data_IF_101488727241
#
_entry.id   IF_101488727241
#
_cell.length_a   1.000
_cell.length_b   1.000
_cell.length_c   1.000
_cell.angle_alpha   90.00
_cell.angle_beta   90.00
_cell.angle_gamma   90.00
#
_symmetry.space_group_name_H-M   'P 1'
#
loop_
_entity.id
_entity.type
_entity.pdbx_description
1 polymer ?
#
# COMPACT_ATOMS: atom_id res chain seq x y z
N UNK A 1 -10.17 -18.10 -32.20
CA UNK A 1 -10.62 -16.94 -31.49
C UNK A 1 -9.87 -16.76 -30.48
N UNK A 2 -9.05 -16.00 -30.47
CA UNK A 2 -8.04 -16.14 -28.88
C UNK A 2 -7.91 -14.68 -28.34
N UNK A 3 -8.89 -14.61 -27.01
CA UNK A 3 -9.17 -13.88 -26.27
C UNK A 3 -7.92 -13.01 -25.98
N UNK A 4 -8.07 -11.51 -26.56
CA UNK A 4 -6.79 -10.72 -25.72
C UNK A 4 -6.71 -10.68 -24.75
N UNK A 5 -6.49 -10.36 -23.66
CA UNK A 5 -6.30 -9.89 -22.18
C UNK A 5 -6.19 -8.42 -22.06
N UNK A 6 -7.28 -7.37 -21.66
CA UNK A 6 -7.09 -6.29 -22.03
C UNK A 6 -6.07 -5.22 -20.88
N UNK A 7 -5.28 -5.21 -21.77
CA UNK A 7 -4.39 -4.49 -21.30
C UNK A 7 -3.05 -4.00 -22.43
N UNK A 8 -3.24 -4.16 -23.47
CA UNK A 8 -2.29 -3.32 -24.43
C UNK A 8 -2.50 -1.83 -24.92
N UNK A 9 -2.59 -1.09 -23.99
CA UNK A 9 -2.18 0.66 -23.78
C UNK A 9 -1.79 0.65 -22.24
N UNK A 10 -0.30 0.43 -23.03
CA UNK A 10 0.20 0.99 -21.94
C UNK A 10 1.49 2.06 -22.55
N UNK A 11 1.47 2.91 -22.48
CA UNK A 11 2.86 3.92 -23.35
C UNK A 11 4.32 2.88 -22.87
N UNK A 12 5.15 2.82 -23.43
CA UNK A 12 6.39 1.98 -23.60
C UNK A 12 7.48 2.47 -22.61
N UNK A 13 6.59 2.83 -21.41
CA UNK A 13 7.36 3.17 -20.17
C UNK A 13 7.56 1.72 -19.65
N UNK A 14 8.85 1.35 -18.91
CA UNK A 14 9.04 -0.01 -18.16
C UNK A 14 8.50 0.55 -16.66
N UNK A 15 7.66 -0.53 -16.26
CA UNK A 15 7.26 -0.36 -14.72
C UNK A 15 8.45 -0.15 -13.72
N UNK A 16 8.57 0.76 -13.20
CA UNK A 16 9.22 0.85 -11.69
C UNK A 16 8.72 0.95 -10.64
N UNK A 17 8.81 0.26 -9.68
CA UNK A 17 8.05 0.15 -8.28
C UNK A 17 8.59 0.74 -7.11
N UNK A 18 7.97 2.01 -6.03
CA UNK A 18 8.14 2.32 -4.99
C UNK A 18 7.51 1.79 -3.83
N UNK A 19 8.38 0.64 -3.04
CA UNK A 19 7.48 0.01 -2.19
C UNK A 19 7.76 0.06 -0.53
N UNK A 20 6.58 0.56 0.07
CA UNK A 20 6.68 1.01 1.49
C UNK A 20 6.68 -0.05 2.77
N UNK A 21 6.97 -0.48 3.53
CA UNK A 21 7.08 -1.50 4.67
C UNK A 21 7.95 -2.81 4.39
N UNK A 22 8.96 -2.20 4.43
CA UNK A 22 9.92 -3.29 3.67
C UNK A 22 10.34 -4.67 5.12
N UNK A 23 9.70 -4.12 6.26
CA UNK A 23 9.59 -5.50 7.18
C UNK A 23 8.45 -6.23 7.36
N UNK A 24 7.45 -5.98 6.76
CA UNK A 24 6.29 -6.73 6.95
C UNK A 24 6.50 -7.90 5.74
N UNK A 25 5.49 -8.37 6.39
CA UNK A 25 5.10 -9.86 5.27
C UNK A 25 4.82 -9.43 3.69
N UNK A 26 3.74 -8.45 3.15
CA UNK A 26 3.40 -8.18 2.30
C UNK A 26 4.61 -7.57 1.50
N UNK A 27 5.04 -7.00 1.85
CA UNK A 27 6.19 -6.20 0.89
C UNK A 27 7.45 -7.37 0.73
N UNK A 28 7.44 -8.06 1.50
CA UNK A 28 8.69 -9.48 1.23
C UNK A 28 8.24 -10.47 0.18
N UNK A 29 6.49 -10.58 0.20
CA UNK A 29 5.80 -10.81 -0.79
C UNK A 29 6.20 -10.32 -2.36
N UNK A 30 5.81 -9.46 -2.16
CA UNK A 30 5.57 -8.51 -3.40
C UNK A 30 7.20 -8.19 -4.07
N UNK A 31 8.45 -7.80 -3.15
CA UNK A 31 9.87 -7.79 -3.51
C UNK A 31 10.06 -9.11 -4.60
N UNK A 32 9.79 -10.74 -3.75
CA UNK A 32 9.71 -12.16 -4.25
C UNK A 32 9.11 -11.79 -5.91
N UNK A 33 7.64 -11.28 -5.93
CA UNK A 33 6.77 -11.36 -7.11
C UNK A 33 7.37 -10.63 -8.02
N UNK A 34 7.84 -9.18 -7.95
CA UNK A 34 8.46 -8.60 -8.86
C UNK A 34 9.89 -8.74 -9.22
N UNK A 35 11.23 -9.29 -8.53
CA UNK A 35 12.16 -9.78 -8.56
C UNK A 35 11.98 -11.28 -9.78
N UNK A 36 11.12 -11.88 -9.66
CA UNK A 36 10.52 -13.06 -10.66
C UNK A 36 10.03 -12.76 -11.94
N UNK A 37 9.52 -11.54 -11.30
CA UNK A 37 8.79 -11.24 -13.05
C UNK A 37 9.72 -10.34 -14.01
N UNK A 38 11.28 -9.81 -13.19
CA UNK A 38 11.83 -8.83 -13.89
C UNK A 38 11.32 -7.24 -13.96
N UNK A 39 10.52 -6.84 -12.91
CA UNK A 39 10.53 -5.59 -12.91
C UNK A 39 11.16 -4.96 -11.95
N UNK A 40 11.14 -3.80 -12.23
CA UNK A 40 12.68 -3.03 -11.33
C UNK A 40 11.87 -2.24 -10.34
N UNK A 41 12.08 -2.25 -9.18
CA UNK A 41 11.64 -2.19 -7.87
C UNK A 41 12.45 -1.39 -6.34
N UNK A 42 12.12 -0.31 -6.04
CA UNK A 42 13.18 -0.04 -4.67
C UNK A 42 12.05 -0.02 -3.84
N UNK A 43 12.86 -0.19 -2.71
CA UNK A 43 12.03 -0.14 -1.13
C UNK A 43 12.42 1.55 -0.24
N UNK A 44 11.44 2.22 -0.18
CA UNK A 44 11.24 3.40 0.03
C UNK A 44 12.26 3.41 1.73
N UNK A 45 13.24 4.23 1.38
CA UNK A 45 14.13 4.31 2.89
C UNK A 45 13.33 4.78 4.27
N UNK A 46 13.57 4.33 5.12
CA UNK A 46 13.15 4.47 6.43
C UNK A 46 11.50 4.26 6.87
N UNK A 47 10.72 5.09 7.69
CA UNK A 47 9.35 5.08 7.71
C UNK A 47 8.71 6.09 6.87
N UNK A 48 7.33 5.82 6.94
CA UNK A 48 6.78 7.12 6.36
C UNK A 48 6.56 8.64 7.22
N UNK A 49 7.48 8.74 7.91
CA UNK A 49 7.70 9.65 9.02
C UNK A 49 8.01 11.44 8.44
N UNK A 50 8.88 10.82 7.92
CA UNK A 50 9.74 12.13 7.00
C UNK A 50 9.02 12.37 5.29
N UNK A 51 8.41 13.41 5.30
CA UNK A 51 7.87 14.07 4.28
C UNK A 51 8.79 13.96 3.45
N UNK A 52 10.36 14.78 3.48
CA UNK A 52 11.62 15.11 3.07
C UNK A 52 12.14 13.90 2.54
N UNK A 53 12.16 12.97 3.51
CA UNK A 53 12.27 11.25 3.12
C UNK A 53 11.52 10.98 1.82
N UNK A 54 10.43 10.77 1.29
CA UNK A 54 9.45 10.54 1.36
C UNK A 54 9.62 11.11 -0.22
N UNK A 55 9.87 12.62 -0.24
CA UNK A 55 9.98 13.43 -1.50
C UNK A 55 11.47 13.10 -2.12
N UNK A 56 12.25 12.92 -1.59
CA UNK A 56 13.85 12.18 -1.63
C UNK A 56 13.71 10.70 -2.51
N UNK A 57 13.22 9.86 -1.88
CA UNK A 57 12.62 8.60 -2.29
C UNK A 57 12.05 8.35 -3.63
N UNK A 58 11.00 9.46 -4.21
CA UNK A 58 10.56 9.51 -5.38
C UNK A 58 11.17 10.49 -5.92
N UNK A 59 11.94 11.31 -6.28
CA UNK A 59 12.97 11.87 -6.76
C UNK A 59 13.92 11.22 -7.02
N UNK A 60 14.51 10.43 -6.47
CA UNK A 60 15.53 9.25 -6.75
C UNK A 60 15.11 8.35 -7.48
N UNK A 61 13.92 7.46 -7.41
CA UNK A 61 13.56 6.52 -7.71
C UNK A 61 12.61 6.39 -9.50
N UNK A 62 12.20 7.93 -9.28
CA UNK A 62 11.32 8.48 -10.39
C UNK A 62 10.47 7.26 -10.81
N UNK A 63 9.07 6.44 -9.65
CA UNK A 63 8.52 5.24 -10.00
C UNK A 63 7.50 5.91 -10.60
N UNK A 64 6.89 4.94 -11.01
CA UNK A 64 5.39 4.77 -11.97
C UNK A 64 4.27 4.72 -11.17
N UNK A 65 4.64 3.67 -10.05
CA UNK A 65 3.92 3.00 -9.16
C UNK A 65 4.66 3.03 -7.90
N UNK A 66 3.42 3.56 -7.10
CA UNK A 66 4.18 3.28 -5.33
C UNK A 66 2.88 2.20 -4.63
N UNK A 67 3.39 0.98 -3.73
CA UNK A 67 2.88 0.21 -2.96
C UNK A 67 3.45 0.76 -1.86
N UNK A 68 1.96 1.07 -1.28
CA UNK A 68 1.79 1.11 0.37
C UNK A 68 1.61 0.12 1.10
N UNK A 69 2.40 -0.77 1.55
CA UNK A 69 2.24 -2.09 2.39
C UNK A 69 3.00 -1.56 3.80
N UNK A 70 3.13 -0.27 4.29
CA UNK A 70 3.29 -0.18 5.51
C UNK A 70 2.36 -0.06 6.00
N UNK A 71 1.99 -0.47 7.59
CA UNK A 71 0.88 -0.03 8.53
C UNK A 71 1.34 -0.80 9.95
N UNK A 72 0.93 -0.30 11.11
CA UNK A 72 1.03 -1.04 12.53
C UNK A 72 -0.32 -1.93 12.35
N UNK A 73 0.15 -3.15 12.21
CA UNK A 73 -1.25 -4.31 12.76
C UNK A 73 -1.26 -4.31 14.17
N UNK A 74 -0.63 -4.01 14.67
CA UNK A 74 -0.33 -4.40 16.14
C UNK A 74 0.46 -5.50 16.67
N UNK A 75 1.37 -6.08 17.83
CA UNK A 75 1.77 -7.13 17.92
C UNK A 75 1.48 -7.14 19.52
N UNK A 76 1.25 -9.00 19.34
CA UNK A 76 0.60 -9.91 18.58
C UNK A 76 -0.28 -10.07 18.18
N UNK A 77 -1.18 -9.07 18.34
CA UNK A 77 -2.18 -8.89 17.31
C UNK A 77 -3.29 -7.50 17.61
N UNK A 78 -4.30 -7.14 16.65
CA UNK A 78 -4.50 -5.81 16.75
C UNK A 78 -5.20 -5.16 17.86
N UNK A 79 -5.07 -5.71 19.15
CA UNK A 79 -5.91 -5.35 20.38
C UNK A 79 -4.77 -4.14 21.03
N UNK A 80 -3.52 -4.49 20.42
CA UNK A 80 -2.01 -3.40 20.86
C UNK A 80 -2.57 -2.24 20.57
N UNK A 81 -3.13 -1.95 19.31
CA UNK A 81 -3.77 -0.93 18.83
C UNK A 81 -4.30 0.14 19.70
N UNK A 82 -5.57 -0.44 20.88
CA UNK A 82 -6.34 -0.14 21.83
C UNK A 82 -5.62 0.70 22.78
N UNK A 83 -4.12 0.36 22.84
CA UNK A 83 -3.36 1.06 23.58
C UNK A 83 -2.09 2.24 23.44
N UNK A 84 -2.34 2.15 22.07
CA UNK A 84 -1.25 2.38 21.65
C UNK A 84 -1.70 3.55 19.94
N UNK A 85 -2.81 4.27 19.99
CA UNK A 85 -3.87 4.70 19.43
C UNK A 85 -2.97 5.92 18.49
N UNK A 86 -1.95 6.71 19.37
CA UNK A 86 -1.17 7.66 18.63
C UNK A 86 -0.33 6.77 17.56
N UNK A 87 -0.05 5.61 17.88
CA UNK A 87 1.34 5.57 16.75
C UNK A 87 0.52 4.91 15.54
N UNK A 88 -0.89 4.27 16.19
CA UNK A 88 -1.56 3.33 15.17
C UNK A 88 -2.46 5.00 14.37
N UNK A 89 -2.68 5.95 14.91
CA UNK A 89 -3.38 7.01 14.03
C UNK A 89 -2.06 7.53 13.35
N UNK A 90 -0.73 8.23 13.79
CA UNK A 90 -0.01 8.57 12.93
C UNK A 90 0.81 7.61 11.60
N UNK A 91 0.63 6.38 12.02
CA UNK A 91 1.31 5.27 10.48
C UNK A 91 0.43 5.04 9.99
N UNK A 92 -0.75 4.65 10.19
CA UNK A 92 -1.91 4.21 9.41
C UNK A 92 -2.67 5.32 8.42
N UNK A 93 -3.17 6.56 9.38
CA UNK A 93 -3.79 7.52 8.62
C UNK A 93 -3.09 9.02 8.26
N UNK A 94 -2.35 9.61 9.43
CA UNK A 94 -1.78 10.32 8.89
C UNK A 94 -0.57 10.53 7.80
N UNK A 95 0.28 9.70 7.94
CA UNK A 95 1.63 9.38 6.99
C UNK A 95 0.81 8.59 6.01
N UNK A 96 0.02 8.01 6.02
CA UNK A 96 -0.79 7.25 4.63
C UNK A 96 -1.51 8.26 3.77
N UNK A 97 -1.72 8.91 4.19
CA UNK A 97 -2.76 10.72 3.75
C UNK A 97 -1.36 11.49 3.26
N UNK A 98 -0.18 11.60 4.07
CA UNK A 98 0.61 12.12 3.67
C UNK A 98 0.91 11.78 2.05
N UNK A 99 2.03 10.05 2.19
CA UNK A 99 1.95 9.46 1.01
C UNK A 99 0.79 9.47 -0.02
N UNK A 100 -0.50 9.45 0.15
CA UNK A 100 -1.36 9.67 -0.93
C UNK A 100 -1.28 11.51 -1.52
N UNK A 101 -1.45 12.00 -0.85
CA UNK A 101 -1.24 13.44 -1.27
C UNK A 101 -0.30 14.00 -2.54
N UNK A 102 1.30 12.95 -2.30
CA UNK A 102 2.54 13.57 -2.32
C UNK A 102 2.42 12.55 -3.87
N UNK A 103 1.91 11.14 -3.68
CA UNK A 103 1.59 10.19 -5.36
C UNK A 103 0.35 11.15 -5.93
N UNK A 104 -0.50 11.57 -5.68
CA UNK A 104 -1.41 12.97 -6.54
C UNK A 104 -0.59 13.41 -7.14
N UNK A 105 -0.05 14.44 -6.07
CA UNK A 105 0.38 15.60 -6.41
C UNK A 105 1.52 15.46 -7.93
N UNK A 106 1.79 14.23 -8.20
CA UNK A 106 2.93 14.03 -9.10
C UNK A 106 2.48 12.95 -9.84
N UNK A 107 0.79 12.84 -9.97
CA UNK A 107 0.43 11.73 -11.15
C UNK A 107 0.85 10.25 -10.65
N UNK A 108 1.16 10.01 -9.94
CA UNK A 108 1.65 8.67 -9.26
C UNK A 108 0.49 7.59 -8.90
N UNK A 109 0.76 6.40 -9.38
CA UNK A 109 -0.50 5.39 -8.82
C UNK A 109 -0.19 5.22 -7.59
N UNK A 110 -0.71 5.00 -6.60
CA UNK A 110 -0.61 4.44 -5.29
C UNK A 110 -1.52 3.27 -5.21
N UNK A 111 -0.82 2.08 -4.65
CA UNK A 111 -1.75 0.77 -4.34
C UNK A 111 -1.36 0.91 -2.72
N UNK A 112 -2.84 0.93 -2.27
CA UNK A 112 -2.54 1.31 -0.91
C UNK A 112 -3.27 -0.32 -0.15
N UNK A 113 -2.10 -1.17 1.03
CA UNK A 113 -2.81 -2.46 1.22
C UNK A 113 -3.55 -1.83 2.46
N UNK A 114 -4.82 -2.41 2.61
CA UNK A 114 -5.77 -1.47 3.84
C UNK A 114 -6.24 -2.77 3.96
N UNK A 115 -7.42 -2.89 5.33
CA UNK A 115 -8.45 -3.85 6.21
C UNK A 115 -9.27 -3.89 5.35
N UNK A 116 -10.19 -4.98 5.57
CA UNK A 116 -11.55 -4.97 5.38
C UNK A 116 -11.96 -5.26 6.95
N UNK A 117 -11.54 -5.44 8.42
CA UNK A 117 -11.79 -5.74 8.99
C UNK A 117 -12.77 -4.33 9.71
N UNK A 118 -13.17 -3.84 9.32
CA UNK A 118 -13.92 -2.47 9.29
C UNK A 118 -15.38 -2.54 9.20
N UNK A 119 -15.74 -4.30 8.82
CA UNK A 119 -17.53 -4.15 8.75
C UNK A 119 -17.75 -5.27 9.82
N UNK A 120 -18.56 -5.39 10.26
CA UNK A 120 -19.10 -6.48 11.70
C UNK A 120 -20.19 -7.26 11.03
N UNK A 121 -20.81 -7.99 11.43
CA UNK A 121 -21.92 -8.80 10.55
C UNK A 121 -23.20 -7.98 11.86
N UNK A 122 -24.36 -8.32 11.27
CA UNK A 122 -24.98 -8.12 12.65
C UNK A 122 -26.64 -8.46 11.61
N UNK A 123 -27.75 -8.25 12.49
CA UNK A 123 -29.21 -9.32 11.50
C UNK A 123 -29.22 -8.96 10.37
N UNK A 124 -28.99 -7.58 9.63
CA UNK A 124 -29.62 -7.25 8.93
C UNK A 124 -28.37 -7.71 7.35
N UNK A 125 -27.35 -7.33 8.46
CA UNK A 125 -26.31 -8.65 7.11
C UNK A 125 -25.23 -9.87 7.73
N UNK A 126 -26.18 -10.83 7.65
CA UNK A 126 -25.60 -12.26 8.32
C UNK A 126 -24.17 -12.34 7.48
N UNK A 127 -23.80 -13.34 8.20
CA UNK A 127 -22.34 -13.92 7.60
C UNK A 127 -22.64 -14.80 6.06
N UNK A 128 -22.36 -14.77 4.57
CA UNK A 128 -22.55 -15.56 4.18
C UNK A 128 -23.37 -14.19 2.72
N UNK A 129 -23.88 -14.05 3.24
CA UNK A 129 -24.92 -12.83 2.32
C UNK A 129 -23.75 -11.04 2.05
N UNK A 130 -23.07 -11.76 1.03
CA UNK A 130 -22.57 -10.32 0.11
C UNK A 130 -22.67 -9.15 0.77
N UNK A 131 -22.97 -8.49 1.82
CA UNK A 131 -23.88 -7.05 1.77
C UNK A 131 -22.39 -6.64 3.05
N UNK A 132 -21.61 -5.28 3.27
CA UNK A 132 -20.79 -5.15 3.93
C UNK A 132 -21.21 -3.69 3.94
N UNK A 133 -21.48 -3.09 5.25
CA UNK A 133 -22.07 -2.25 6.13
C UNK A 133 -20.98 -1.52 6.51
N UNK A 134 -20.85 0.32 6.55
CA UNK A 134 -19.74 0.97 6.39
C UNK A 134 -20.61 1.15 8.30
#
# INVERSE_FOLDING_TARGET
>A
MVFLANGDSATDQPYKFLIYGRTGWISSLLGKLYQAKGIDFVYGSGRLENRSSLEANIAATKPSHVFNAAGVMGRPNVNWCESHKVETIQTNVARTLTLAGMCRDKGIVLINYTTRCIFKYDSDHPLGFGAFQV
#
